data_IF_672226495105
#
_entry.id   IF_672226495105
#
_cell.length_a   1.000
_cell.length_b   1.000
_cell.length_c   1.000
_cell.angle_alpha   90.00
_cell.angle_beta   90.00
_cell.angle_gamma   90.00
#
_symmetry.space_group_name_H-M   'P 1'
#
loop_
_entity.id
_entity.type
_entity.pdbx_description
1 polymer ?
#
# COMPACT_ATOMS: atom_id res chain seq x y z
N UNK A 1 -20.00 11.96 16.83
CA UNK A 1 -18.95 10.48 17.42
C UNK A 1 -18.22 10.44 16.11
N UNK A 2 -16.48 11.03 16.43
CA UNK A 2 -15.53 10.81 15.12
C UNK A 2 -15.63 9.70 14.73
N UNK A 3 -15.73 9.07 13.42
CA UNK A 3 -15.61 7.68 12.85
C UNK A 3 -14.58 7.58 12.61
N UNK A 4 -13.28 8.81 12.54
CA UNK A 4 -12.02 8.10 11.89
C UNK A 4 -10.91 8.66 13.22
N UNK A 5 -10.01 7.80 13.86
CA UNK A 5 -8.85 8.25 14.64
C UNK A 5 -7.89 7.96 13.90
N UNK A 6 -6.57 8.33 14.58
CA UNK A 6 -5.16 7.76 14.41
C UNK A 6 -5.15 6.27 15.31
N UNK A 7 -4.60 5.30 14.83
CA UNK A 7 -4.32 3.92 15.23
C UNK A 7 -2.83 4.29 16.11
N UNK A 8 -3.39 3.43 17.41
CA UNK A 8 -1.94 3.36 17.87
C UNK A 8 -1.37 1.69 18.27
N UNK A 9 -0.27 1.62 19.43
CA UNK A 9 0.55 0.26 19.43
C UNK A 9 -1.07 -0.99 19.76
N UNK A 10 -2.17 -0.74 20.34
CA UNK A 10 -3.02 -1.77 20.90
C UNK A 10 -4.03 -1.54 19.28
N UNK A 11 -3.81 -0.85 18.04
CA UNK A 11 -4.60 -1.47 17.42
C UNK A 11 -3.73 -2.71 16.29
N UNK A 12 -2.69 -2.99 16.80
CA UNK A 12 -1.65 -3.91 15.82
C UNK A 12 -1.85 -4.67 15.80
N UNK A 13 -2.88 -5.37 16.34
CA UNK A 13 -3.49 -7.07 16.23
C UNK A 13 -4.66 -7.14 15.27
N UNK A 14 -5.65 -6.29 15.60
CA UNK A 14 -6.81 -6.09 14.36
C UNK A 14 -6.15 -5.44 13.17
N UNK A 15 -5.40 -4.52 12.97
CA UNK A 15 -4.64 -3.92 11.64
C UNK A 15 -4.00 -5.37 11.21
N UNK A 16 -3.09 -6.32 11.67
CA UNK A 16 -2.87 -7.37 11.23
C UNK A 16 -3.87 -8.16 10.48
N UNK A 17 -5.08 -8.52 11.69
CA UNK A 17 -6.02 -9.72 11.01
C UNK A 17 -6.71 -8.93 9.84
N UNK A 18 -6.94 -7.78 9.70
CA UNK A 18 -7.50 -6.70 8.71
C UNK A 18 -6.73 -6.68 7.29
N UNK A 19 -5.46 -6.39 7.76
CA UNK A 19 -4.26 -6.56 6.47
C UNK A 19 -4.25 -8.49 5.68
N UNK A 20 -3.88 -9.02 6.53
CA UNK A 20 -4.16 -10.39 5.89
C UNK A 20 -5.46 -10.69 5.34
N UNK A 21 -6.59 -10.43 5.88
CA UNK A 21 -7.82 -10.13 5.10
C UNK A 21 -7.77 -9.37 3.45
N UNK A 22 -7.17 -7.99 3.89
CA UNK A 22 -6.76 -7.78 2.05
C UNK A 22 -6.16 -8.23 1.47
N UNK A 23 -4.97 -8.66 1.91
CA UNK A 23 -3.66 -9.35 0.90
C UNK A 23 -4.51 -10.96 0.64
N UNK A 24 -5.10 -11.94 1.14
CA UNK A 24 -6.03 -12.75 0.77
C UNK A 24 -7.13 -12.57 -0.62
N UNK A 25 -7.60 -11.22 -0.29
CA UNK A 25 -8.74 -10.51 -1.56
C UNK A 25 -7.88 -10.42 -2.45
N UNK A 26 -6.46 -9.63 -2.22
CA UNK A 26 -5.96 -9.55 -3.36
C UNK A 26 -4.75 -10.68 -4.19
N UNK A 27 -4.64 -11.99 -3.52
CA UNK A 27 -4.49 -13.37 -3.87
C UNK A 27 -5.45 -13.85 -4.41
N UNK A 28 -6.83 -13.71 -4.79
CA UNK A 28 -7.69 -14.45 -4.85
C UNK A 28 -7.97 -13.24 -6.31
N UNK A 29 -8.01 -11.91 -6.13
CA UNK A 29 -8.50 -11.18 -7.60
C UNK A 29 -7.60 -10.85 -8.52
N UNK A 30 -6.17 -11.17 -7.99
CA UNK A 30 -5.04 -10.59 -8.86
C UNK A 30 -3.47 -11.92 -8.87
N UNK A 31 -4.07 -13.41 -9.11
CA UNK A 31 -3.42 -14.25 -9.34
C UNK A 31 -1.35 -13.98 -9.70
N UNK A 32 -2.10 -13.91 -11.04
CA UNK A 32 -1.19 -13.23 -11.88
C UNK A 32 -0.37 -11.78 -11.50
N UNK A 33 -0.72 -10.90 -10.73
CA UNK A 33 -0.01 -10.03 -9.82
C UNK A 33 0.65 -10.43 -8.90
N UNK A 34 0.47 -10.95 -8.05
CA UNK A 34 0.54 -11.52 -6.32
C UNK A 34 0.92 -12.73 -6.40
N UNK A 35 1.30 -13.66 -7.81
CA UNK A 35 2.07 -14.88 -7.42
C UNK A 35 2.42 -15.61 -5.87
N UNK A 36 3.01 -14.93 -5.38
CA UNK A 36 3.99 -15.26 -3.79
C UNK A 36 3.62 -14.76 -2.86
N UNK A 37 2.25 -14.31 -2.65
CA UNK A 37 2.03 -13.50 -1.81
C UNK A 37 1.11 -14.64 -0.72
N UNK A 38 2.04 -14.22 0.43
CA UNK A 38 1.46 -14.76 1.70
C UNK A 38 0.53 -14.02 2.46
N UNK A 39 -0.97 -14.35 2.70
CA UNK A 39 -1.29 -13.32 3.40
C UNK A 39 -1.14 -13.37 5.19
N UNK A 40 -0.82 -14.42 5.32
CA UNK A 40 -0.61 -14.95 6.85
C UNK A 40 1.05 -14.35 7.33
N UNK A 41 2.35 -14.38 6.49
CA UNK A 41 3.16 -13.91 6.80
C UNK A 41 3.59 -12.40 6.58
N UNK A 42 2.44 -11.52 5.83
CA UNK A 42 2.57 -10.20 5.43
C UNK A 42 1.46 -9.89 6.91
N UNK A 43 0.68 -10.38 7.52
CA UNK A 43 0.09 -9.83 7.87
C UNK A 43 0.75 -10.21 9.04
N UNK A 44 1.71 -11.16 9.68
CA UNK A 44 2.51 -11.39 10.81
C UNK A 44 3.72 -10.55 10.65
N UNK A 45 3.63 -9.67 9.14
CA UNK A 45 5.17 -9.44 9.63
C UNK A 45 4.67 -7.38 9.69
N UNK A 46 3.73 -7.08 8.93
CA UNK A 46 3.13 -6.02 9.37
C UNK A 46 2.17 -5.06 10.65
N UNK A 47 2.01 -6.95 11.32
CA UNK A 47 1.59 -6.43 12.98
C UNK A 47 2.95 -6.51 13.55
N UNK A 48 3.69 -7.11 13.39
CA UNK A 48 5.10 -6.81 14.19
C UNK A 48 5.44 -5.14 13.86
N UNK A 49 5.57 -4.94 12.65
CA UNK A 49 5.84 -3.54 12.32
C UNK A 49 5.24 -2.34 12.81
N UNK A 50 3.92 -2.32 13.10
CA UNK A 50 2.87 -1.98 13.52
C UNK A 50 3.27 -1.30 15.13
N UNK A 51 3.12 -2.91 15.93
CA UNK A 51 3.58 -2.72 17.11
C UNK A 51 4.17 -2.08 17.82
N UNK A 52 5.28 -2.22 16.71
CA UNK A 52 6.51 -1.57 17.52
C UNK A 52 6.74 0.55 17.25
N UNK A 53 5.95 0.85 15.88
CA UNK A 53 5.82 2.06 14.98
C UNK A 53 4.56 3.04 15.53
N UNK A 54 3.61 2.15 15.78
CA UNK A 54 2.19 3.35 16.14
C UNK A 54 2.52 3.99 17.19
N UNK A 55 2.11 5.09 17.21
CA UNK A 55 2.15 6.05 18.21
C UNK A 55 3.88 6.18 18.36
N UNK A 56 4.86 5.93 18.18
CA UNK A 56 6.58 6.22 18.65
C UNK A 56 6.96 7.10 17.46
N UNK A 57 6.82 6.09 15.81
CA UNK A 57 7.80 6.57 14.98
C UNK A 57 6.39 7.27 13.63
N UNK A 58 6.83 9.41 13.64
CA UNK A 58 6.19 9.56 13.29
C UNK A 58 5.87 9.55 11.47
N UNK A 59 6.44 9.07 10.73
CA UNK A 59 6.19 8.26 9.35
C UNK A 59 5.57 7.05 9.40
N UNK A 60 5.23 6.35 10.20
CA UNK A 60 4.18 5.18 10.77
C UNK A 60 2.63 5.72 10.64
N UNK A 61 2.48 5.93 9.31
CA UNK A 61 0.77 6.84 9.40
C UNK A 61 -0.40 5.98 9.15
N UNK A 62 -0.90 5.21 10.24
CA UNK A 62 -2.24 4.56 9.81
C UNK A 62 -3.47 5.63 10.86
N UNK A 63 -4.63 5.51 10.10
CA UNK A 63 -6.14 6.04 10.27
C UNK A 63 -6.90 4.66 10.75
N UNK A 64 -8.22 4.10 11.20
CA UNK A 64 -8.95 3.64 11.43
C UNK A 64 -9.78 4.65 11.41
N UNK A 65 -11.44 3.54 10.95
CA UNK A 65 -12.78 4.22 11.05
C UNK A 65 -13.29 3.20 11.68
N UNK A 66 -13.70 3.55 13.00
CA UNK A 66 -14.03 2.66 14.54
C UNK A 66 -15.22 3.67 14.60
N UNK A 67 -15.79 2.97 15.30
CA UNK A 67 -16.81 2.56 16.52
C UNK A 67 -16.39 1.79 17.96
N UNK A 68 -17.76 0.82 17.54
CA UNK A 68 -17.61 -0.28 18.49
C UNK A 68 -16.34 -1.29 18.00
N UNK A 69 -16.35 -1.15 16.67
CA UNK A 69 -15.33 -1.99 16.26
C UNK A 69 -14.99 -1.55 14.59
N UNK A 70 -13.80 -2.22 14.84
CA UNK A 70 -13.30 -1.55 13.58
C UNK A 70 -13.40 -1.77 12.37
N UNK A 71 -14.03 -0.77 11.04
CA UNK A 71 -14.52 -0.89 10.09
C UNK A 71 -13.89 -0.67 8.78
N UNK A 72 -12.31 -0.18 9.04
CA UNK A 72 -11.60 -0.10 8.42
C UNK A 72 -10.30 0.51 8.33
N UNK A 73 -9.40 0.87 7.88
CA UNK A 73 -8.34 1.44 8.04
C UNK A 73 -7.47 2.14 6.61
N UNK A 74 -6.79 3.14 6.64
CA UNK A 74 -6.08 3.44 5.84
C UNK A 74 -4.35 3.57 6.41
N UNK A 75 -3.22 3.27 5.71
CA UNK A 75 -1.94 3.17 5.98
C UNK A 75 -1.01 3.77 5.08
N UNK A 76 -0.17 4.69 5.21
CA UNK A 76 0.91 5.07 4.79
C UNK A 76 1.97 5.47 5.41
N UNK A 77 3.00 6.21 4.46
CA UNK A 77 4.11 7.17 4.53
C UNK A 77 4.36 8.17 3.95
N UNK A 78 5.05 9.31 4.48
CA UNK A 78 5.55 10.64 3.63
C UNK A 78 7.15 9.82 3.37
N UNK A 79 6.88 10.21 1.71
CA UNK A 79 7.95 9.70 1.19
C UNK A 79 9.19 11.26 0.48
N UNK A 80 10.29 11.52 1.35
CA UNK A 80 10.77 12.93 1.02
C UNK A 80 11.07 12.63 -0.74
N UNK A 81 11.46 13.14 -1.78
CA UNK A 81 12.10 13.02 -2.98
C UNK A 81 13.06 13.91 -2.94
N UNK A 82 14.55 13.36 -2.78
CA UNK A 82 15.39 14.40 -2.83
C UNK A 82 15.88 15.19 -4.39
N UNK A 83 14.65 14.85 -5.75
CA UNK A 83 14.95 15.32 -6.88
C UNK A 83 13.70 15.23 -7.28
N UNK A 84 12.90 16.33 -7.42
CA UNK A 84 11.71 16.85 -8.41
C UNK A 84 10.65 17.46 -7.29
N UNK A 85 9.42 17.58 -7.90
CA UNK A 85 8.22 18.80 -7.36
C UNK A 85 6.84 17.93 -7.69
N UNK A 86 6.27 17.98 -6.23
CA UNK A 86 6.63 18.52 -4.74
C UNK A 86 7.65 17.61 -4.42
N UNK A 87 8.61 17.99 -3.24
CA UNK A 87 9.97 17.32 -2.44
C UNK A 87 9.36 16.90 -1.35
N UNK A 88 7.72 16.58 -1.26
CA UNK A 88 7.24 15.53 -0.19
C UNK A 88 6.06 14.84 -1.42
N UNK A 89 5.78 13.38 -0.65
CA UNK A 89 4.21 12.91 -1.41
C UNK A 89 3.83 11.80 -0.28
N UNK A 90 2.60 11.73 0.74
CA UNK A 90 2.13 10.78 1.05
C UNK A 90 1.82 10.06 0.01
N UNK A 91 2.45 8.53 0.00
CA UNK A 91 2.39 7.26 -0.34
C UNK A 91 1.25 6.22 0.73
N UNK A 92 0.46 6.31 0.18
CA UNK A 92 -0.95 5.36 0.50
C UNK A 92 -0.72 3.92 0.01
N UNK A 93 0.02 3.38 1.28
CA UNK A 93 0.30 2.06 0.87
C UNK A 93 -0.81 0.94 1.22
N UNK A 94 -1.69 1.12 1.83
CA UNK A 94 -3.33 0.09 2.54
C UNK A 94 -4.21 0.81 2.34
N UNK A 95 -5.41 0.36 2.07
CA UNK A 95 -6.61 0.65 2.09
C UNK A 95 -7.85 -0.08 2.03
N UNK A 96 -7.91 -0.36 3.11
CA UNK A 96 -9.23 -1.62 3.35
C UNK A 96 -10.38 -1.04 4.16
N UNK A 97 -11.56 -1.61 3.54
CA UNK A 97 -12.66 -1.41 3.86
C UNK A 97 -13.18 -2.80 4.97
N UNK A 98 -14.00 -3.46 5.68
CA UNK A 98 -14.53 -4.82 5.96
C UNK A 98 -15.46 -5.01 4.79
N UNK A 99 -16.00 -6.11 4.49
CA UNK A 99 -16.88 -5.87 3.32
C UNK A 99 -18.75 -5.76 4.02
N UNK A 100 -18.58 -6.22 5.07
CA UNK A 100 -19.81 -5.45 5.35
C UNK A 100 -20.34 -4.37 5.89
N UNK A 101 -19.49 -3.68 5.69
CA UNK A 101 -19.54 -1.91 5.21
C UNK A 101 -18.90 -1.35 4.24
N UNK A 102 -18.37 -2.33 3.19
CA UNK A 102 -18.35 -1.38 1.69
C UNK A 102 -19.68 -0.44 1.46
N UNK A 103 -19.34 0.39 0.41
CA UNK A 103 -20.30 1.54 -0.01
C UNK A 103 -20.90 1.94 1.17
N UNK A 104 -20.26 2.16 2.53
CA UNK A 104 -21.11 3.29 3.31
C UNK A 104 -19.82 4.46 3.76
N UNK A 105 -19.39 4.87 2.66
CA UNK A 105 -18.62 6.23 2.55
C UNK A 105 -17.72 6.27 3.38
N UNK A 106 -16.50 5.20 4.09
CA UNK A 106 -16.03 4.62 5.04
C UNK A 106 -14.32 4.91 4.72
N UNK A 107 -14.34 4.66 3.50
CA UNK A 107 -13.20 5.02 2.44
C UNK A 107 -12.76 6.49 2.36
N UNK A 108 -13.78 7.08 1.84
CA UNK A 108 -14.12 8.64 1.85
C UNK A 108 -13.46 9.24 3.10
N UNK A 109 -14.47 8.71 4.46
CA UNK A 109 -14.19 9.61 5.56
C UNK A 109 -12.87 9.34 5.87
N UNK A 110 -11.90 7.89 5.60
CA UNK A 110 -10.27 8.08 5.99
C UNK A 110 -9.72 8.75 5.27
N UNK A 111 -10.16 9.00 4.40
CA UNK A 111 -9.14 10.52 3.44
C UNK A 111 -9.47 11.61 4.19
N UNK A 112 -11.16 12.13 4.06
CA UNK A 112 -11.31 13.29 4.36
C UNK A 112 -11.04 13.48 5.70
N UNK A 113 -10.87 13.20 6.70
CA UNK A 113 -11.20 13.38 8.07
C UNK A 113 -9.62 12.84 9.00
N UNK A 114 -9.27 11.58 8.18
CA UNK A 114 -7.58 11.55 8.25
C UNK A 114 -6.39 12.14 7.40
N UNK A 115 -6.54 11.41 6.44
CA UNK A 115 -5.22 11.82 5.60
C UNK A 115 -4.97 13.45 5.21
N UNK A 116 -6.32 14.05 5.07
CA UNK A 116 -6.11 15.31 4.36
C UNK A 116 -6.04 16.08 5.29
N UNK A 117 -6.09 16.22 6.83
CA UNK A 117 -6.11 17.18 7.57
C UNK A 117 -4.62 16.61 7.71
N UNK A 118 -4.04 16.00 7.72
CA UNK A 118 -2.66 15.13 8.34
C UNK A 118 -1.76 16.28 6.89
N UNK A 119 -1.77 15.75 5.53
CA UNK A 119 -1.19 16.66 4.49
C UNK A 119 -1.21 18.06 4.61
N UNK A 120 -2.42 18.15 4.77
CA UNK A 120 -2.66 20.36 5.10
C UNK A 120 -1.66 20.44 6.25
N UNK A 121 -1.51 19.25 7.04
CA UNK A 121 -0.51 20.49 8.68
C UNK A 121 0.78 20.50 8.13
N UNK A 122 1.10 19.17 7.26
CA UNK A 122 2.54 18.78 6.68
C UNK A 122 2.67 19.24 5.46
N UNK A 123 2.17 20.53 4.97
CA UNK A 123 2.31 20.90 3.77
C UNK A 123 2.72 19.78 2.44
N UNK A 124 2.01 18.67 2.73
CA UNK A 124 2.07 17.65 1.70
C UNK A 124 1.02 18.00 0.74
N UNK A 125 1.50 18.13 -0.70
CA UNK A 125 0.66 18.65 -1.36
C UNK A 125 0.02 17.23 -2.78
N UNK A 126 1.00 16.64 -2.73
CA UNK A 126 0.49 15.22 -3.43
C UNK A 126 0.42 13.63 -2.30
N UNK A 127 -0.29 13.19 -2.74
CA UNK A 127 -1.01 11.49 -2.48
C UNK A 127 -0.60 10.70 -3.65
N UNK A 128 -0.27 9.81 -3.45
CA UNK A 128 0.23 8.70 -4.04
C UNK A 128 -0.30 7.56 -3.40
N UNK A 129 -0.44 6.57 -4.86
CA UNK A 129 -0.85 5.02 -4.30
C UNK A 129 -0.14 4.06 -5.27
N UNK A 130 -0.18 2.65 -5.47
CA UNK A 130 -0.44 1.44 -6.26
C UNK A 130 -1.23 1.07 -6.04
N UNK A 131 -1.78 1.07 -7.84
CA UNK A 131 -2.82 0.16 -8.14
C UNK A 131 -2.51 -1.12 -8.71
N UNK A 132 -3.35 -2.37 -9.10
CA UNK A 132 -3.44 -2.86 -10.02
C UNK A 132 -3.48 -2.19 -11.32
N UNK A 133 -2.59 -2.67 -12.34
CA UNK A 133 -2.73 -2.62 -13.63
C UNK A 133 -4.50 -3.24 -14.08
N UNK A 134 -5.49 -1.90 -14.93
CA UNK A 134 -6.67 -2.28 -15.10
C UNK A 134 -7.32 -2.14 -14.32
N UNK A 135 -7.15 -1.60 -13.29
CA UNK A 135 -8.50 -1.15 -12.13
C UNK A 135 -7.83 0.45 -12.09
N UNK A 136 -9.89 0.70 -13.08
CA UNK A 136 -10.43 1.57 -13.31
C UNK A 136 -10.58 2.80 -12.45
N UNK A 137 -11.21 1.99 -11.21
CA UNK A 137 -11.60 2.55 -10.00
C UNK A 137 -11.19 3.86 -9.46
N UNK A 138 -9.79 4.27 -9.52
CA UNK A 138 -8.87 5.25 -8.82
C UNK A 138 -9.04 6.66 -9.93
N UNK A 139 -9.07 6.19 -11.22
CA UNK A 139 -9.49 7.08 -12.30
C UNK A 139 -10.83 7.79 -12.18
N UNK A 140 -11.61 7.00 -12.33
CA UNK A 140 -13.16 7.19 -11.76
C UNK A 140 -13.39 8.06 -11.10
N UNK A 141 -12.46 8.55 -9.79
CA UNK A 141 -12.19 9.19 -8.88
C UNK A 141 -11.35 10.58 -8.98
N UNK A 142 -10.58 10.66 -10.07
CA UNK A 142 -9.81 11.92 -10.45
C UNK A 142 -8.49 11.42 -10.16
N UNK A 143 -8.16 10.42 -9.58
CA UNK A 143 -6.21 10.02 -9.65
C UNK A 143 -5.87 9.82 -11.27
N UNK A 144 -4.57 10.59 -11.08
CA UNK A 144 -4.04 10.33 -12.31
C UNK A 144 -2.98 9.31 -12.41
N UNK A 145 -2.83 8.39 -13.43
CA UNK A 145 -1.67 7.05 -13.74
C UNK A 145 -0.66 7.96 -13.66
N UNK A 146 0.56 8.19 -12.84
CA UNK A 146 1.96 9.05 -12.76
C UNK A 146 2.65 7.81 -13.19
N UNK A 147 2.58 6.88 -12.92
CA UNK A 147 3.96 6.03 -13.04
C UNK A 147 3.31 4.60 -12.90
N UNK A 148 3.76 3.54 -13.69
CA UNK A 148 3.09 1.96 -14.11
C UNK A 148 4.29 1.31 -13.29
N UNK A 149 4.17 0.71 -12.25
CA UNK A 149 5.21 -0.71 -11.44
C UNK A 149 5.54 -1.76 -12.82
N UNK A 150 6.55 -1.90 -13.13
CA UNK A 150 6.99 -2.51 -13.88
C UNK A 150 7.81 -3.45 -13.21
N UNK A 151 7.06 -5.04 -12.79
CA UNK A 151 8.48 -6.04 -12.29
C UNK A 151 8.34 -7.54 -12.90
N UNK A 152 9.46 -7.59 -12.77
CA UNK A 152 9.96 -8.52 -14.05
C UNK A 152 10.89 -9.44 -12.93
N UNK A 153 11.46 -10.78 -13.17
CA UNK A 153 12.02 -11.78 -12.34
C UNK A 153 13.36 -12.05 -13.06
N UNK A 154 14.29 -11.62 -11.94
CA UNK A 154 15.88 -11.71 -11.78
C UNK A 154 16.19 -12.31 -12.97
N UNK A 155 15.99 -13.63 -13.10
CA UNK A 155 16.30 -14.45 -14.22
C UNK A 155 15.95 -14.15 -15.47
N UNK A 156 14.63 -13.37 -15.65
CA UNK A 156 14.48 -12.95 -16.74
C UNK A 156 14.78 -11.84 -17.17
N UNK A 157 15.44 -11.22 -16.65
CA UNK A 157 16.35 -9.90 -16.16
C UNK A 157 17.76 -9.84 -16.80
N UNK A 158 18.24 -10.85 -15.89
CA UNK A 158 19.71 -11.44 -16.78
C UNK A 158 19.63 -12.07 -18.21
N UNK A 159 18.75 -12.89 -18.54
CA UNK A 159 18.89 -13.01 -19.89
C UNK A 159 18.39 -11.63 -20.96
N UNK A 160 17.40 -10.98 -20.62
CA UNK A 160 17.32 -9.32 -22.00
C UNK A 160 18.73 -8.94 -21.65
N UNK A 161 19.68 -8.38 -19.98
CA UNK A 161 21.12 -8.03 -20.54
C UNK A 161 21.38 -8.64 -21.28
N UNK A 162 21.71 -9.92 -21.60
CA UNK A 162 23.32 -11.06 -22.17
C UNK A 162 22.48 -10.96 -23.69
N UNK A 163 21.37 -10.60 -23.31
CA UNK A 163 21.09 -10.90 -25.03
C UNK A 163 21.35 -9.00 -25.88
N UNK A 164 20.75 -8.52 -25.15
CA UNK A 164 21.14 -7.01 -25.72
C UNK A 164 23.10 -6.90 -25.67
N UNK A 165 24.05 -7.34 -24.75
CA UNK A 165 25.01 -7.00 -24.61
C UNK A 165 25.60 -8.04 -25.54
N UNK A 166 25.30 -8.90 -26.36
CA UNK A 166 25.79 -9.53 -27.57
C UNK A 166 26.67 -10.51 -26.74
N UNK A 167 26.86 -10.94 -25.59
CA UNK A 167 27.37 -11.91 -24.36
C UNK A 167 26.68 -13.29 -24.99
N UNK A 168 27.42 -13.55 -26.02
CA UNK A 168 27.08 -15.23 -26.60
C UNK A 168 27.81 -16.18 -25.48
N UNK A 169 28.53 -15.68 -23.95
CA UNK A 169 29.45 -16.81 -23.09
C UNK A 169 28.59 -17.53 -22.39
N UNK A 170 26.84 -17.15 -22.59
CA UNK A 170 26.02 -18.69 -21.69
C UNK A 170 26.19 -19.68 -22.30
N UNK A 171 25.73 -19.89 -23.34
CA UNK A 171 25.71 -21.31 -24.41
C UNK A 171 26.21 -22.28 -23.82
N UNK A 172 28.12 -22.20 -22.87
CA UNK A 172 28.68 -23.39 -22.68
C UNK A 172 28.54 -23.94 -21.50
N UNK A 173 27.64 -23.57 -20.79
CA UNK A 173 27.55 -24.15 -18.83
C UNK A 173 26.00 -25.08 -18.93
N UNK A 174 25.37 -25.80 -20.08
CA UNK A 174 24.68 -26.70 -20.47
C UNK A 174 24.70 -27.79 -21.46
N UNK A 175 26.47 -28.35 -20.61
CA UNK A 175 26.83 -29.90 -21.29
C UNK A 175 27.25 -30.63 -20.27
#
# INVERSE_FOLDING_TARGET
MRLVRPADARDARALATMLGALLAEHQIRYPDTYPRLDPVAGAAFYGAEWGRRLGTDPSCNVWLAADRDIRGFLAGEVWSRPVGEPPSAFFVEWVYVVPEHRKSGISRALFRDGLLPYCRRHGIDVVEGRTVPGDEQWARRGWATTAVSVMRGVDALMLDVAERSGDTALEGARQ
#
